data_IF_275184716350
#
_entry.id   IF_275184716350
#
_cell.length_a   1.000
_cell.length_b   1.000
_cell.length_c   1.000
_cell.angle_alpha   90.00
_cell.angle_beta   90.00
_cell.angle_gamma   90.00
#
_symmetry.space_group_name_H-M   'P 1'
#
loop_
_entity.id
_entity.type
_entity.pdbx_description
1 polymer ?
#
# COMPACT_ATOMS: atom_id res chain seq x y z
N UNK A 1 -16.80 6.79 -21.01
CA UNK A 1 -17.36 6.92 -20.17
C UNK A 1 -18.51 5.97 -19.67
N UNK A 2 -18.56 5.18 -18.60
CA UNK A 2 -19.50 4.15 -18.21
C UNK A 2 -20.21 5.32 -17.13
N UNK A 3 -21.46 5.18 -17.05
CA UNK A 3 -21.95 6.29 -16.46
C UNK A 3 -22.87 5.24 -15.64
N UNK A 4 -22.70 4.14 -14.94
CA UNK A 4 -23.38 3.50 -14.66
C UNK A 4 -23.25 3.13 -13.02
N UNK A 5 -24.24 3.26 -12.26
CA UNK A 5 -24.42 3.17 -10.78
C UNK A 5 -24.18 2.32 -10.06
N UNK A 6 -24.11 0.93 -11.08
CA UNK A 6 -23.53 -0.12 -10.29
C UNK A 6 -21.85 -0.61 -10.48
N UNK A 7 -21.30 0.38 -11.08
CA UNK A 7 -20.30 0.30 -11.60
C UNK A 7 -18.86 1.27 -10.50
N UNK A 8 -18.08 0.70 -10.05
CA UNK A 8 -17.24 1.55 -8.74
C UNK A 8 -15.98 0.66 -9.19
N UNK A 9 -15.08 2.00 -8.33
CA UNK A 9 -13.74 0.97 -7.24
C UNK A 9 -13.80 0.45 -6.81
N UNK A 10 -12.75 -0.32 -6.34
CA UNK A 10 -12.36 -1.12 -5.07
C UNK A 10 -10.96 -0.16 -5.44
N UNK A 11 -10.55 0.71 -4.21
CA UNK A 11 -9.44 1.41 -4.22
C UNK A 11 -8.67 0.82 -3.32
N UNK A 12 -7.51 0.36 -3.83
CA UNK A 12 -6.64 -0.01 -2.91
C UNK A 12 -5.53 1.13 -2.48
N UNK A 13 -4.99 1.12 -1.12
CA UNK A 13 -4.03 1.86 -0.57
C UNK A 13 -2.91 2.19 -1.15
N UNK A 14 -2.34 0.65 -1.73
CA UNK A 14 -0.90 0.53 -1.69
C UNK A 14 -0.61 0.06 -2.89
N UNK A 15 -1.43 -0.37 -4.20
CA UNK A 15 -0.85 -0.65 -5.10
C UNK A 15 0.27 0.00 -5.73
N UNK A 16 -0.95 1.66 -5.73
CA UNK A 16 -0.24 2.59 -6.46
C UNK A 16 0.95 2.88 -6.47
N UNK A 17 1.39 2.95 -5.25
CA UNK A 17 3.06 2.87 -4.85
C UNK A 17 3.94 2.00 -5.38
N UNK A 18 3.82 0.92 -6.09
CA UNK A 18 4.74 0.21 -6.41
C UNK A 18 4.58 0.78 -7.97
N UNK A 19 3.73 1.38 -8.72
CA UNK A 19 4.16 1.59 -9.87
C UNK A 19 4.66 3.30 -9.88
N UNK A 20 5.09 3.51 -8.94
CA UNK A 20 5.58 5.38 -8.78
C UNK A 20 4.99 6.15 -8.38
N UNK A 21 3.70 6.26 -8.35
CA UNK A 21 2.37 7.23 -8.56
C UNK A 21 2.80 7.44 -7.10
N UNK A 22 2.15 8.72 -6.83
CA UNK A 22 1.86 9.87 -5.56
C UNK A 22 1.04 9.00 -4.64
N UNK A 23 1.80 8.32 -3.54
CA UNK A 23 1.03 7.22 -2.46
C UNK A 23 -0.57 7.52 -1.98
N UNK A 24 -0.74 8.87 -2.10
CA UNK A 24 -2.34 9.43 -1.81
C UNK A 24 -3.20 9.88 -3.15
N UNK A 25 -1.91 10.46 -4.17
CA UNK A 25 -2.89 11.30 -5.48
C UNK A 25 -4.39 10.13 -6.02
N UNK A 26 -3.72 8.42 -5.98
CA UNK A 26 -4.39 7.61 -6.68
C UNK A 26 -5.89 7.41 -5.62
N UNK A 27 -5.80 7.80 -4.05
CA UNK A 27 -6.64 7.36 -3.32
C UNK A 27 -7.20 8.35 -3.47
N UNK A 28 -7.16 9.77 -3.80
CA UNK A 28 -8.11 11.24 -3.52
C UNK A 28 -8.67 11.09 -5.19
N UNK A 29 -7.87 10.84 -6.10
CA UNK A 29 -8.84 10.85 -7.80
C UNK A 29 -10.05 9.94 -7.94
N UNK A 30 -9.70 8.64 -6.79
CA UNK A 30 -10.60 7.63 -6.70
C UNK A 30 -11.66 7.48 -6.33
N UNK A 31 -11.01 8.34 -4.93
CA UNK A 31 -12.76 8.57 -3.98
C UNK A 31 -13.86 8.92 -4.16
N UNK A 32 -14.13 9.36 -5.70
CA UNK A 32 -15.42 9.43 -5.78
C UNK A 32 -16.30 8.68 -5.95
N UNK A 33 -15.26 7.38 -6.88
CA UNK A 33 -15.94 5.97 -7.53
C UNK A 33 -16.11 4.89 -7.05
N UNK A 34 -15.12 4.89 -5.20
CA UNK A 34 -15.23 3.92 -4.48
C UNK A 34 -16.08 3.26 -4.04
N UNK A 35 -16.59 2.16 -4.08
CA UNK A 35 -17.58 1.28 -3.34
C UNK A 35 -17.14 0.55 -2.73
N UNK A 36 -15.30 0.21 -2.47
CA UNK A 36 -15.10 -0.73 -1.75
C UNK A 36 -13.74 0.09 -1.31
N UNK A 37 -13.38 -0.20 -0.20
CA UNK A 37 -11.47 -0.06 0.23
C UNK A 37 -10.73 -1.18 0.40
N UNK A 38 -9.69 -1.69 -0.24
CA UNK A 38 -8.64 -2.43 0.36
C UNK A 38 -7.66 -1.44 0.84
N UNK A 39 -7.71 -1.85 2.44
CA UNK A 39 -6.63 -0.71 3.36
C UNK A 39 -5.64 -1.75 3.65
N UNK A 40 -4.44 -0.74 3.31
CA UNK A 40 -3.22 -1.71 3.37
C UNK A 40 -2.10 -0.16 3.98
N UNK A 41 -1.19 -0.69 4.77
CA UNK A 41 0.03 -0.36 5.06
C UNK A 41 1.48 -0.97 4.68
N UNK A 42 2.53 -0.03 4.50
CA UNK A 42 3.69 -0.55 3.61
C UNK A 42 5.08 -0.35 4.19
N UNK A 43 5.83 -0.93 4.43
CA UNK A 43 7.04 -1.10 4.84
C UNK A 43 7.52 -1.21 3.18
N UNK A 44 9.15 -0.26 3.61
CA UNK A 44 9.77 -0.10 2.49
C UNK A 44 11.63 0.20 2.79
N UNK A 45 12.17 -0.32 1.41
CA UNK A 45 13.39 0.26 2.27
C UNK A 45 14.65 0.10 0.46
N UNK A 46 15.08 0.37 0.17
CA UNK A 46 16.25 0.37 -1.16
C UNK A 46 16.84 -0.93 -1.27
N UNK A 47 17.04 -1.13 -2.53
CA UNK A 47 17.87 -2.26 -2.82
C UNK A 47 18.42 -1.99 -4.27
N UNK A 48 19.55 -2.25 -4.60
CA UNK A 48 20.11 -2.23 -5.78
C UNK A 48 19.83 -1.62 -7.22
N UNK A 49 18.14 -2.72 -7.08
CA UNK A 49 17.87 -2.27 -8.68
C UNK A 49 16.28 -1.66 -8.26
N UNK A 50 16.14 -0.88 -6.95
CA UNK A 50 14.94 0.20 -6.81
C UNK A 50 14.68 0.45 -5.56
N UNK A 51 13.66 -0.74 -5.05
CA UNK A 51 12.97 -0.78 -3.55
C UNK A 51 12.10 -2.08 -3.16
N UNK A 52 12.45 -2.52 -2.33
CA UNK A 52 11.48 -3.38 -1.52
C UNK A 52 10.40 -2.71 -1.14
N UNK A 53 8.96 -3.51 -1.38
CA UNK A 53 7.81 -3.06 -0.63
C UNK A 53 7.08 -4.31 -0.20
N UNK A 54 7.24 -4.19 1.14
CA UNK A 54 6.37 -5.35 2.36
C UNK A 54 4.84 -4.69 2.71
N UNK A 55 3.91 -5.73 2.71
CA UNK A 55 2.68 -5.41 3.14
C UNK A 55 3.33 -5.47 4.70
N UNK A 56 2.72 -4.64 5.78
CA UNK A 56 2.89 -4.84 6.89
C UNK A 56 1.61 -4.65 7.51
N UNK A 57 1.60 -4.37 8.83
CA UNK A 57 0.53 -4.30 9.61
C UNK A 57 0.20 -2.90 9.58
N UNK A 58 -1.43 -2.54 9.61
CA UNK A 58 -1.68 -1.11 9.88
C UNK A 58 -1.14 -0.79 10.81
N UNK A 59 -0.09 1.37 10.19
CA UNK A 59 0.15 1.87 11.46
C UNK A 59 1.92 1.49 11.87
N UNK A 60 2.09 0.53 10.94
CA UNK A 60 3.57 0.23 10.87
C UNK A 60 4.20 0.42 9.96
N UNK A 61 3.47 1.18 8.57
CA UNK A 61 4.41 1.49 7.51
C UNK A 61 4.77 2.42 7.19
N UNK A 62 5.02 3.04 5.89
CA UNK A 62 4.98 4.42 5.98
C UNK A 62 4.10 5.77 5.21
N UNK A 63 2.49 4.80 5.23
CA UNK A 63 1.75 5.82 4.70
C UNK A 63 1.09 6.26 5.63
N UNK A 64 0.29 7.72 5.78
CA UNK A 64 -0.73 8.52 6.20
C UNK A 64 -2.03 7.88 6.09
N UNK A 65 -2.04 6.81 6.86
CA UNK A 65 -3.60 6.29 6.82
C UNK A 65 -4.89 7.25 6.89
N UNK A 66 -4.56 7.57 8.07
CA UNK A 66 -5.60 8.64 8.54
C UNK A 66 -6.00 9.61 7.22
N UNK A 67 -5.18 10.24 7.00
CA UNK A 67 -5.16 11.31 5.51
C UNK A 67 -6.42 10.16 4.25
N UNK A 68 -5.67 9.45 3.77
CA UNK A 68 -6.48 8.76 2.95
C UNK A 68 -7.69 8.31 3.43
N UNK A 69 -7.86 7.50 4.53
CA UNK A 69 -9.47 7.47 4.94
C UNK A 69 -10.12 8.57 4.77
N UNK A 70 -9.80 9.94 5.47
CA UNK A 70 -10.41 10.64 5.13
C UNK A 70 -10.93 11.40 3.83
N UNK A 71 -10.05 11.73 3.03
CA UNK A 71 -10.46 11.52 1.68
C UNK A 71 -11.37 10.52 0.84
N UNK A 72 -11.14 9.50 2.02
CA UNK A 72 -12.33 8.31 1.28
C UNK A 72 -13.35 8.71 1.98
N UNK A 73 -13.60 8.86 2.80
CA UNK A 73 -15.08 8.92 4.06
C UNK A 73 -15.35 10.31 3.41
N UNK A 74 -14.81 11.87 3.06
CA UNK A 74 -15.42 12.65 2.32
C UNK A 74 -16.27 12.68 1.01
N UNK A 75 -15.75 11.68 0.25
CA UNK A 75 -16.00 11.52 -0.72
C UNK A 75 -17.75 10.58 -0.74
N UNK A 76 -17.54 9.70 0.09
CA UNK A 76 -17.92 8.30 0.15
C UNK A 76 -18.01 8.24 2.13
N UNK A 77 -19.20 8.89 2.66
CA UNK A 77 -19.06 8.33 3.85
C UNK A 77 -19.90 6.88 4.62
N UNK A 78 -20.18 6.43 3.45
CA UNK A 78 -20.50 4.93 3.98
C UNK A 78 -19.69 4.02 3.34
N UNK A 79 -18.51 4.23 3.03
CA UNK A 79 -17.90 3.33 2.50
C UNK A 79 -17.36 2.65 3.46
N UNK A 80 -17.07 1.04 2.95
CA UNK A 80 -16.12 0.36 3.78
C UNK A 80 -14.91 0.01 3.36
N UNK A 81 -14.29 -0.35 4.64
CA UNK A 81 -12.70 -0.48 4.22
C UNK A 81 -12.50 -2.03 4.81
N UNK A 82 -11.84 -2.79 3.96
CA UNK A 82 -11.64 -4.01 4.35
C UNK A 82 -9.99 -4.14 4.46
N UNK A 83 -9.58 -4.81 5.76
CA UNK A 83 -8.22 -4.81 5.82
C UNK A 83 -7.45 -5.61 4.06
N UNK A 84 -6.55 -5.10 3.47
CA UNK A 84 -5.87 -6.13 3.23
C UNK A 84 -4.45 -6.31 3.21
N UNK A 85 -3.66 -7.34 3.80
CA UNK A 85 -2.81 -7.51 4.35
C UNK A 85 -2.52 -8.87 4.01
N UNK A 86 -1.15 -9.09 3.02
CA UNK A 86 -0.21 -10.26 2.01
C UNK A 86 0.70 -10.57 3.63
N UNK A 87 0.91 -11.41 4.08
CA UNK A 87 1.86 -11.77 4.84
C UNK A 87 2.67 -12.62 4.10
N UNK A 88 3.89 -12.38 3.48
CA UNK A 88 4.91 -12.56 2.01
C UNK A 88 6.14 -11.62 2.45
N UNK A 89 7.08 -11.82 1.72
CA UNK A 89 8.22 -11.53 0.98
C UNK A 89 8.16 -10.01 0.69
N UNK A 90 8.74 -9.50 0.63
CA UNK A 90 8.91 -7.94 -0.03
C UNK A 90 8.91 -8.42 -1.10
N UNK A 91 8.22 -7.51 -2.17
CA UNK A 91 7.77 -7.33 -3.29
C UNK A 91 9.23 -6.28 -3.77
N UNK A 92 10.05 -6.98 -5.05
CA UNK A 92 11.03 -6.20 -5.53
C UNK A 92 10.59 -5.03 -6.42
N UNK A 93 10.59 -4.03 -6.63
CA UNK A 93 10.08 -2.86 -6.86
C UNK A 93 11.19 -2.28 -7.92
N UNK A 94 11.36 -2.97 -9.26
CA UNK A 94 12.92 -2.87 -10.21
C UNK A 94 12.70 -1.56 -10.74
N UNK A 95 12.55 0.07 -10.16
CA UNK A 95 12.69 1.05 -10.91
C UNK A 95 13.64 1.13 -11.44
N UNK A 96 15.08 0.99 -10.90
CA UNK A 96 16.52 1.18 -11.01
C UNK A 96 16.97 0.01 -12.43
N UNK A 97 15.90 -0.29 -13.36
CA UNK A 97 16.48 -1.49 -13.70
C UNK A 97 15.78 -0.67 -15.43
N UNK A 98 16.73 -1.13 -16.33
CA UNK A 98 15.84 -0.83 -17.53
C UNK A 98 14.16 -1.25 -18.33
N UNK A 99 14.69 -2.74 -18.00
CA UNK A 99 13.26 -3.51 -17.59
C UNK A 99 12.26 -3.16 -17.43
N UNK A 100 11.97 -2.34 -16.21
CA UNK A 100 10.73 -1.52 -15.71
C UNK A 100 10.07 -0.45 -16.92
N UNK A 101 11.19 0.07 -16.95
CA UNK A 101 10.96 0.94 -17.91
C UNK A 101 10.22 0.86 -19.28
N UNK A 102 10.67 -0.39 -19.70
CA UNK A 102 10.11 -0.61 -21.09
C UNK A 102 8.24 -0.72 -20.54
N UNK A 103 8.00 -0.99 -19.85
CA UNK A 103 6.29 -0.97 -19.21
C UNK A 103 5.92 0.23 -19.01
N UNK A 104 6.92 1.01 -17.81
CA UNK A 104 6.75 2.29 -17.44
C UNK A 104 6.41 3.34 -18.31
N UNK A 105 6.52 3.26 -19.62
CA UNK A 105 6.98 4.63 -20.37
C UNK A 105 6.88 6.05 -20.08
N UNK A 106 5.47 6.02 -19.33
CA UNK A 106 4.44 7.07 -18.99
C UNK A 106 5.24 7.75 -17.47
N UNK A 107 6.22 6.95 -16.31
CA UNK A 107 6.29 7.14 -15.57
C UNK A 107 7.52 8.66 -15.72
N UNK A 108 7.40 9.32 -14.71
CA UNK A 108 8.33 10.79 -14.75
C UNK A 108 9.51 10.26 -13.99
N UNK A 109 10.43 10.95 -14.59
CA UNK A 109 11.77 11.25 -13.50
C UNK A 109 11.25 11.74 -12.04
N UNK A 110 10.42 12.47 -12.25
CA UNK A 110 9.78 13.58 -11.19
C UNK A 110 9.15 12.23 -10.22
N UNK A 111 8.82 11.45 -10.70
CA UNK A 111 7.99 10.49 -9.93
C UNK A 111 8.88 9.39 -9.12
N UNK A 112 9.94 9.11 -9.99
CA UNK A 112 10.88 8.24 -9.17
C UNK A 112 11.60 8.71 -7.87
N UNK A 113 11.85 10.27 -8.68
CA UNK A 113 12.59 10.55 -7.36
C UNK A 113 11.63 10.59 -6.12
N UNK A 114 10.47 11.50 -5.80
CA UNK A 114 9.55 11.53 -5.18
C UNK A 114 9.14 9.99 -4.25
N UNK A 115 8.89 9.30 -5.09
CA UNK A 115 8.76 7.48 -4.66
C UNK A 115 10.08 7.31 -3.96
N UNK A 116 11.52 7.56 -4.84
CA UNK A 116 12.97 7.06 -3.94
C UNK A 116 12.61 8.54 -2.42
N UNK A 117 13.00 9.49 -2.42
CA UNK A 117 13.02 10.07 -1.49
C UNK A 117 11.88 9.71 0.09
N UNK A 118 10.89 9.58 0.01
CA UNK A 118 9.56 8.65 0.55
C UNK A 118 10.46 6.90 1.02
N UNK A 119 11.04 6.20 0.12
CA UNK A 119 11.33 5.04 0.61
C UNK A 119 12.67 5.46 1.68
N UNK A 120 13.39 6.31 1.07
CA UNK A 120 14.83 6.80 1.89
C UNK A 120 14.29 7.59 3.18
N UNK A 121 13.22 7.72 3.48
CA UNK A 121 12.75 9.45 4.77
C UNK A 121 11.89 7.97 5.61
N UNK A 122 11.49 6.96 5.30
CA UNK A 122 11.03 5.96 5.83
C UNK A 122 10.83 4.51 5.75
N UNK A 123 13.11 4.56 5.68
CA UNK A 123 12.85 3.37 5.16
C UNK A 123 13.14 2.27 6.73
N UNK A 124 12.66 0.79 6.42
CA UNK A 124 12.00 0.08 7.57
C UNK A 124 13.23 -0.55 8.14
N UNK A 125 13.24 -0.84 9.19
CA UNK A 125 14.65 -1.48 9.63
C UNK A 125 14.37 -2.98 9.52
N UNK A 126 13.63 -3.17 9.54
CA UNK A 126 13.00 -4.97 9.06
C UNK A 126 11.91 -4.67 8.49
N UNK A 127 11.79 -5.50 7.22
CA UNK A 127 11.08 -6.45 6.65
C UNK A 127 10.47 -7.73 6.31
N UNK A 128 9.53 -8.58 6.55
CA UNK A 128 9.13 -9.54 6.64
C UNK A 128 9.93 -10.74 6.26
N UNK A 129 10.29 -11.22 6.21
CA UNK A 129 10.74 -12.43 5.44
C UNK A 129 10.38 -14.51 6.07
N UNK A 130 8.65 -13.87 4.88
CA UNK A 130 8.14 -15.44 4.91
C UNK A 130 8.10 -16.54 4.49
N UNK A 131 9.10 -16.67 3.49
CA UNK A 131 9.44 -17.67 2.81
C UNK A 131 10.67 -18.73 3.37
N UNK A 132 11.62 -18.13 4.23
CA UNK A 132 12.44 -18.54 5.42
C UNK A 132 11.71 -19.12 6.52
N UNK A 133 10.81 -19.49 7.02
CA UNK A 133 9.90 -19.71 7.57
C UNK A 133 8.92 -21.02 7.56
N UNK A 134 9.10 -21.87 8.92
CA UNK A 134 8.14 -23.05 8.37
C UNK A 134 6.81 -23.22 8.13
N UNK A 135 6.01 -23.78 7.95
CA UNK A 135 4.53 -23.24 7.87
C UNK A 135 3.61 -22.85 8.93
N UNK A 136 3.66 -23.37 9.85
CA UNK A 136 3.12 -23.27 11.36
C UNK A 136 3.64 -21.99 11.97
N UNK A 137 4.89 -21.46 11.20
CA UNK A 137 5.43 -19.90 11.35
C UNK A 137 4.78 -18.80 10.77
N UNK A 138 4.72 -19.50 9.65
CA UNK A 138 3.96 -18.48 8.38
C UNK A 138 2.44 -18.11 8.82
N UNK A 139 1.81 -19.23 9.64
CA UNK A 139 0.39 -19.59 9.98
C UNK A 139 0.12 -18.07 11.03
N UNK A 140 0.66 -18.59 11.81
CA UNK A 140 1.61 -17.61 13.39
C UNK A 140 1.62 -15.69 13.20
N UNK A 141 2.48 -15.78 12.35
CA UNK A 141 3.09 -14.62 11.42
C UNK A 141 1.86 -13.96 10.97
N UNK A 142 0.80 -14.37 10.32
CA UNK A 142 -0.34 -14.48 9.52
C UNK A 142 -1.28 -13.59 10.29
N UNK A 143 -1.42 -14.25 11.74
CA UNK A 143 -2.70 -14.27 12.66
C UNK A 143 -2.15 -12.89 13.69
N UNK A 144 -0.31 -13.35 13.98
CA UNK A 144 -0.04 -11.77 14.70
C UNK A 144 -0.39 -10.22 13.94
N UNK A 145 -0.25 -10.50 12.30
CA UNK A 145 -0.07 -9.23 11.20
C UNK A 145 -1.45 -9.17 11.23
N UNK A 146 -2.47 -10.15 11.12
CA UNK A 146 -3.92 -9.14 11.34
C UNK A 146 -4.27 -8.70 12.58
N UNK A 147 -4.17 -9.45 13.71
CA UNK A 147 -4.48 -8.85 14.89
C UNK A 147 -3.51 -7.40 15.20
N UNK A 148 -2.62 -7.48 15.10
CA UNK A 148 -1.93 -6.09 14.91
C UNK A 148 -2.88 -4.97 13.98
N UNK A 149 -3.39 -5.44 12.69
CA UNK A 149 -3.95 -4.12 11.99
C UNK A 149 -5.23 -3.92 12.68
N UNK A 150 -6.10 -5.10 13.11
CA UNK A 150 -7.43 -4.60 13.90
C UNK A 150 -7.51 -4.29 14.91
N UNK A 151 -6.08 -3.80 16.03
CA UNK A 151 -5.94 -3.20 17.00
C UNK A 151 -5.89 -1.80 16.13
N UNK A 152 -4.88 -1.64 15.91
CA UNK A 152 -4.61 -0.06 15.13
C UNK A 152 -5.89 0.19 14.71
N UNK A 153 -6.60 -0.11 14.03
CA UNK A 153 -7.55 0.26 13.33
C UNK A 153 -8.93 0.85 13.99
N UNK A 154 -9.03 0.18 15.08
CA UNK A 154 -9.86 0.37 15.94
C UNK A 154 -9.58 1.77 17.24
N UNK A 155 -8.29 1.73 17.14
CA UNK A 155 -7.65 2.41 18.37
C UNK A 155 -7.35 3.58 17.50
N UNK A 156 -6.76 3.73 16.42
CA UNK A 156 -6.43 5.22 15.17
C UNK A 156 -7.12 5.72 14.53
N UNK A 157 -8.14 4.53 13.77
CA UNK A 157 -9.18 5.21 12.55
C UNK A 157 -10.48 4.92 12.46
N UNK A 158 -11.00 4.58 13.69
CA UNK A 158 -12.71 4.61 14.38
C UNK A 158 -12.90 3.62 13.42
N UNK A 159 -12.19 2.88 13.63
CA UNK A 159 -13.12 1.00 12.41
C UNK A 159 -13.03 0.43 13.41
#
# INVERSE_FOLDING_TARGET
RLGCEYIGACVDTGNSFALLDDPYGAVEQLAPFAFSVHLKDQAVREYDGGFLLGDIPLGQGCFDLPRMMAALRKAKPTIRFSLELITRDPLKVTCLTEKYWTTMQSVSGADLARTLRIVRSHAADNLQQVSSLSLDQQVALEEANITASLRYARQHLAL
#
